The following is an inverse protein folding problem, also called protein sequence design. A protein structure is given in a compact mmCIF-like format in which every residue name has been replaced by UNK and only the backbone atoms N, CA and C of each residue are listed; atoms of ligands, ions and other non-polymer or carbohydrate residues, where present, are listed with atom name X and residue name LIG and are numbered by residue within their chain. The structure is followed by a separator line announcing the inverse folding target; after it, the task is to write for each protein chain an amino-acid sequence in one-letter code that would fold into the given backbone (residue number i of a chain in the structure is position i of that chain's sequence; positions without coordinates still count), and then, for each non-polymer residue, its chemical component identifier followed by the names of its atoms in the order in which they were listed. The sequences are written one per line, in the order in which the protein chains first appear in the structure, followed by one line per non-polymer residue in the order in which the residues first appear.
data_IF_403798484141
#
_entry.id   IF_403798484141
#
_cell.length_a   1.000
_cell.length_b   1.000
_cell.length_c   1.000
_cell.angle_alpha   90.00
_cell.angle_beta   90.00
_cell.angle_gamma   90.00
#
_symmetry.space_group_name_H-M   'P 1'
#
loop_
_entity.id
_entity.type
_entity.pdbx_description
1 polymer ?
#
# COMPACT_ATOMS: atom_id res chain seq x y z
N UNK A 1 -25.09 29.36 -29.22
CA UNK A 1 -25.37 30.48 -28.94
C UNK A 1 -23.72 30.77 -28.47
N UNK A 2 -22.87 31.41 -28.81
CA UNK A 2 -21.97 32.00 -28.91
C UNK A 2 -21.88 33.55 -28.89
N UNK A 3 -21.94 34.62 -27.80
CA UNK A 3 -21.88 35.87 -28.51
C UNK A 3 -20.64 36.21 -28.28
N UNK A 4 -20.75 37.03 -29.82
CA UNK A 4 -19.26 37.68 -29.92
C UNK A 4 -19.23 39.09 -28.94
N UNK A 5 -18.07 38.73 -28.78
CA UNK A 5 -17.55 40.22 -27.57
C UNK A 5 -16.89 40.79 -28.73
N UNK A 6 -17.74 41.94 -28.83
CA UNK A 6 -17.53 43.27 -29.35
C UNK A 6 -15.90 43.52 -29.14
N UNK A 7 -14.95 43.85 -30.33
CA UNK A 7 -13.38 44.30 -30.03
C UNK A 7 -12.96 45.52 -29.05
N UNK A 8 -14.16 46.38 -28.68
CA UNK A 8 -13.82 47.04 -27.65
C UNK A 8 -13.95 46.95 -26.14
N UNK A 9 -14.32 45.42 -26.16
CA UNK A 9 -14.77 45.18 -25.07
C UNK A 9 -13.77 43.85 -24.27
N UNK A 10 -12.84 43.83 -25.01
CA UNK A 10 -12.02 42.45 -25.05
C UNK A 10 -11.07 43.01 -23.97
N UNK A 11 -10.79 42.64 -22.41
CA UNK A 11 -10.13 42.86 -21.61
C UNK A 11 -8.64 43.15 -22.27
N UNK A 12 -7.93 44.12 -21.33
CA UNK A 12 -6.34 44.18 -21.89
C UNK A 12 -5.33 42.92 -21.14
N UNK A 13 -4.67 42.61 -22.42
CA UNK A 13 -4.56 41.02 -21.66
C UNK A 13 -3.03 41.69 -21.16
N UNK A 14 -2.94 41.59 -20.19
CA UNK A 14 -1.68 42.01 -19.11
C UNK A 14 -0.81 41.08 -19.21
N UNK A 15 0.67 41.11 -19.61
CA UNK A 15 1.79 40.08 -19.71
C UNK A 15 1.83 39.46 -18.72
N UNK A 16 1.76 37.99 -18.16
CA UNK A 16 2.30 37.46 -17.13
C UNK A 16 4.07 37.54 -17.42
N UNK A 17 4.72 38.14 -15.98
CA UNK A 17 6.16 38.41 -16.03
C UNK A 17 6.34 37.16 -15.74
N UNK A 18 5.58 36.00 -14.83
CA UNK A 18 6.58 34.63 -14.42
C UNK A 18 6.62 33.43 -16.55
N UNK A 19 7.00 34.07 -17.27
CA UNK A 19 6.76 32.96 -18.46
C UNK A 19 7.05 31.75 -18.39
N UNK A 20 7.65 31.50 -17.49
CA UNK A 20 8.69 30.36 -17.51
C UNK A 20 7.76 29.22 -16.70
N UNK A 21 6.67 29.19 -16.34
CA UNK A 21 5.91 29.13 -15.01
C UNK A 21 5.52 27.61 -15.93
N UNK A 22 4.94 28.53 -17.30
CA UNK A 22 4.20 27.27 -18.42
C UNK A 22 4.90 26.42 -18.99
N UNK A 23 6.05 26.65 -19.09
CA UNK A 23 7.16 25.74 -20.02
C UNK A 23 7.32 24.39 -18.99
N UNK A 24 7.77 24.90 -17.83
CA UNK A 24 8.18 24.31 -16.24
C UNK A 24 6.90 23.40 -16.39
N UNK A 25 5.65 24.18 -16.20
CA UNK A 25 4.32 23.21 -16.05
C UNK A 25 4.25 22.17 -16.78
N UNK A 26 4.64 22.16 -18.06
CA UNK A 26 4.29 21.33 -19.45
C UNK A 26 5.19 20.26 -19.23
N UNK A 27 6.76 20.86 -18.83
CA UNK A 27 7.44 19.62 -18.34
C UNK A 27 7.43 19.00 -17.51
N UNK A 28 6.86 19.18 -16.34
CA UNK A 28 6.24 18.42 -15.12
C UNK A 28 4.84 17.17 -15.49
N UNK A 29 3.93 17.98 -15.91
CA UNK A 29 2.99 17.56 -16.65
C UNK A 29 2.96 16.13 -17.26
N UNK A 30 3.80 15.81 -17.99
CA UNK A 30 4.87 15.66 -19.33
C UNK A 30 5.54 14.22 -18.59
N UNK A 31 5.97 14.33 -17.19
CA UNK A 31 6.94 13.83 -17.26
C UNK A 31 6.10 12.56 -15.68
N UNK A 32 5.00 13.67 -14.69
CA UNK A 32 3.88 12.56 -14.43
C UNK A 32 3.45 11.73 -15.03
N UNK A 33 2.88 11.91 -16.61
CA UNK A 33 2.16 11.22 -17.63
C UNK A 33 2.87 10.11 -17.99
N UNK A 34 4.17 10.55 -18.67
CA UNK A 34 4.88 9.24 -18.56
C UNK A 34 5.33 8.09 -17.23
N UNK A 35 5.12 8.88 -16.26
CA UNK A 35 5.33 7.77 -15.24
C UNK A 35 4.10 7.29 -14.46
N UNK A 36 2.70 7.96 -15.32
CA UNK A 36 1.56 7.01 -14.92
C UNK A 36 1.57 6.04 -16.01
N UNK A 37 1.71 6.36 -17.24
CA UNK A 37 2.08 5.06 -18.32
C UNK A 37 2.87 4.32 -18.16
N UNK A 38 4.14 3.96 -17.11
CA UNK A 38 5.26 3.63 -16.88
C UNK A 38 4.60 2.59 -15.74
N UNK A 39 3.76 2.64 -14.72
CA UNK A 39 2.93 2.98 -13.69
C UNK A 39 1.79 1.48 -14.19
N UNK A 40 1.04 1.90 -15.44
CA UNK A 40 0.00 1.04 -15.69
C UNK A 40 0.42 -0.03 -16.32
N UNK A 41 1.47 -0.14 -17.19
CA UNK A 41 2.29 -1.04 -17.71
C UNK A 41 3.09 -1.84 -16.60
N UNK A 42 3.36 -1.40 -15.02
CA UNK A 42 4.01 -2.51 -14.38
C UNK A 42 2.73 -3.98 -13.76
N UNK A 43 3.46 -5.28 -14.11
CA UNK A 43 2.74 -6.08 -13.68
C UNK A 43 2.41 -5.63 -11.81
N UNK A 44 2.18 -5.49 -11.35
CA UNK A 44 2.12 -5.32 -9.33
C UNK A 44 1.42 -6.66 -8.79
N UNK A 45 2.10 -7.02 -8.15
CA UNK A 45 1.47 -8.00 -6.76
C UNK A 45 0.41 -6.82 -5.60
N UNK A 46 -0.74 -7.43 -5.78
CA UNK A 46 -2.11 -7.17 -4.94
C UNK A 46 -1.88 -7.58 -3.18
N UNK A 47 -0.48 -8.49 -3.03
CA UNK A 47 -0.36 -8.04 -1.39
C UNK A 47 0.19 -7.24 -1.08
N UNK A 48 1.67 -6.66 -1.81
CA UNK A 48 2.64 -5.97 -1.37
C UNK A 48 1.74 -4.58 -1.39
N UNK A 49 0.98 -4.24 -2.19
CA UNK A 49 0.06 -3.03 -2.25
C UNK A 49 -0.81 -2.75 -1.28
N UNK A 50 -1.55 -4.13 -0.54
CA UNK A 50 -2.71 -3.61 0.09
C UNK A 50 -1.59 -3.42 1.65
N UNK A 51 0.01 -4.36 1.93
CA UNK A 51 1.01 -3.83 2.99
C UNK A 51 0.69 -2.32 3.18
N UNK A 52 1.19 -1.90 1.87
CA UNK A 52 1.66 -0.21 1.78
C UNK A 52 0.22 0.44 1.89
N UNK A 53 -0.90 0.05 1.74
CA UNK A 53 -2.63 0.69 1.37
C UNK A 53 -2.89 0.91 2.85
N UNK A 54 -2.76 -0.33 4.29
CA UNK A 54 -2.61 -0.12 5.17
C UNK A 54 -1.89 0.59 5.98
N UNK A 55 -0.63 0.71 5.72
CA UNK A 55 0.38 1.86 6.26
C UNK A 55 -0.09 3.44 6.12
N UNK A 56 -1.09 3.38 5.33
CA UNK A 56 -1.46 4.78 4.36
C UNK A 56 -3.24 5.02 5.20
N UNK A 57 -3.76 4.21 6.11
CA UNK A 57 -5.04 4.04 5.94
C UNK A 57 -4.82 5.54 7.86
N UNK A 58 -5.29 6.44 7.34
CA UNK A 58 -5.47 7.42 8.37
C UNK A 58 -6.13 6.77 9.88
N UNK A 59 -5.36 7.05 10.67
CA UNK A 59 -5.91 6.48 11.94
C UNK A 59 -6.42 8.06 13.06
N UNK A 60 -7.59 7.54 13.72
CA UNK A 60 -8.05 8.15 13.91
C UNK A 60 -7.80 9.00 15.16
N UNK A 61 -7.68 10.58 15.16
CA UNK A 61 -6.91 11.73 15.76
C UNK A 61 -6.62 11.01 17.12
N UNK A 62 -5.92 10.57 18.04
CA UNK A 62 -6.05 10.33 19.29
C UNK A 62 -5.05 8.92 19.62
N UNK A 63 -5.62 8.30 18.46
CA UNK A 63 -4.30 6.90 18.62
C UNK A 63 -2.90 6.71 18.28
N UNK A 64 -2.12 6.00 19.61
CA UNK A 64 -0.75 6.18 19.00
C UNK A 64 -0.60 5.34 17.45
N UNK A 65 0.57 5.96 16.95
CA UNK A 65 0.96 5.12 15.61
C UNK A 65 0.93 3.59 15.98
N UNK A 66 0.45 3.04 16.15
CA UNK A 66 0.72 1.44 16.20
C UNK A 66 1.39 0.24 15.09
N UNK A 67 2.45 0.61 14.58
CA UNK A 67 2.77 -0.01 13.78
C UNK A 67 2.50 -1.45 13.54
N UNK A 68 1.49 -2.36 13.31
CA UNK A 68 1.52 -3.46 13.93
C UNK A 68 1.81 -3.91 12.49
N UNK A 69 3.47 -4.32 12.25
CA UNK A 69 3.77 -4.73 11.64
C UNK A 69 3.29 -6.55 11.42
N UNK A 70 3.17 -6.94 10.53
CA UNK A 70 3.17 -8.50 10.76
C UNK A 70 3.72 -9.63 11.44
N UNK A 71 4.57 -8.90 12.20
CA UNK A 71 4.53 -10.01 13.61
C UNK A 71 3.85 -9.90 14.40
N UNK A 72 2.79 -9.40 14.34
CA UNK A 72 1.60 -9.32 15.99
C UNK A 72 0.97 -10.21 15.55
N UNK A 73 0.57 -10.89 14.00
CA UNK A 73 -0.72 -12.10 13.86
C UNK A 73 0.16 -13.37 14.22
N UNK A 74 1.82 -13.09 13.80
CA UNK A 74 2.77 -14.38 14.18
C UNK A 74 3.03 -14.33 15.57
N UNK A 75 3.22 -13.40 16.39
CA UNK A 75 3.41 -13.39 18.03
C UNK A 75 2.24 -13.78 18.82
N UNK A 76 1.21 -13.09 18.07
CA UNK A 76 -0.73 -13.85 18.58
C UNK A 76 -0.19 -15.03 18.85
N UNK A 77 -0.02 -16.06 17.38
CA UNK A 77 -0.22 -17.54 17.35
C UNK A 77 0.86 -18.10 18.14
N UNK A 78 2.04 -17.34 17.94
CA UNK A 78 3.57 -17.96 19.00
C UNK A 78 2.80 -17.84 20.40
N UNK A 79 2.35 -17.02 21.10
CA UNK A 79 1.72 -17.05 22.36
C UNK A 79 -0.08 -17.63 22.74
N UNK A 80 -0.13 -18.11 21.60
CA UNK A 80 -1.49 -18.78 21.78
C UNK A 80 -0.92 -20.58 21.39
N UNK A 81 -0.24 -20.78 20.86
CA UNK A 81 0.54 -22.23 20.64
C UNK A 81 1.45 -22.54 22.05
N UNK A 82 2.19 -21.54 22.61
CA UNK A 82 2.77 -21.73 23.38
C UNK A 82 1.53 -22.01 25.06
N UNK A 83 0.61 -21.38 24.90
CA UNK A 83 -0.11 -21.57 26.17
C UNK A 83 -0.82 -22.72 25.59
N UNK A 84 -1.06 -24.03 24.77
CA UNK A 84 -1.45 -25.10 24.71
C UNK A 84 -0.04 -26.58 24.96
N UNK A 85 -0.44 -27.35 25.38
CA UNK A 85 0.34 -28.38 25.93
C UNK A 85 1.18 -29.41 24.07
N UNK A 86 0.91 -27.76 23.03
CA UNK A 86 1.50 -28.77 21.88
C UNK A 86 2.60 -27.71 21.18
N UNK A 87 3.29 -27.01 21.97
CA UNK A 87 3.98 -25.57 22.16
C UNK A 87 5.37 -26.49 20.92
N UNK A 88 5.42 -28.04 21.99
CA UNK A 88 7.50 -28.68 21.78
C UNK A 88 7.16 -29.65 19.99
N UNK A 89 5.57 -29.85 19.74
CA UNK A 89 5.05 -30.49 18.42
C UNK A 89 4.81 -29.30 17.26
N UNK A 90 4.71 -28.35 17.52
CA UNK A 90 3.84 -27.68 16.66
C UNK A 90 5.10 -26.67 16.21
N UNK A 91 5.00 -26.19 14.63
CA UNK A 91 6.47 -25.45 14.00
C UNK A 91 5.53 -24.48 13.31
N UNK A 92 5.34 -23.39 13.38
CA UNK A 92 5.07 -21.81 12.79
C UNK A 92 6.20 -21.67 11.92
N UNK A 93 5.60 -21.41 10.35
CA UNK A 93 6.56 -20.96 9.41
C UNK A 93 6.10 -19.86 8.67
N UNK A 94 6.58 -18.81 8.73
CA UNK A 94 5.92 -17.68 7.54
C UNK A 94 6.24 -18.30 6.20
N UNK A 95 5.51 -18.19 5.25
CA UNK A 95 5.97 -18.17 3.73
C UNK A 95 5.24 -17.14 3.09
N UNK A 96 5.71 -16.55 2.26
CA UNK A 96 5.43 -15.86 0.61
C UNK A 96 3.92 -16.17 0.48
N UNK A 97 3.31 -17.70 0.87
CA UNK A 97 2.15 -17.89 0.18
C UNK A 97 0.82 -17.53 1.62
N UNK A 98 1.79 -17.75 2.79
CA UNK A 98 0.57 -17.43 3.92
C UNK A 98 1.27 -18.01 5.13
N UNK A 99 0.48 -18.43 6.67
CA UNK A 99 1.26 -18.92 7.56
C UNK A 99 1.35 -20.49 7.73
N UNK A 100 2.11 -21.36 7.96
CA UNK A 100 2.11 -22.40 7.99
C UNK A 100 2.10 -23.05 9.63
N UNK A 101 1.39 -23.80 9.52
CA UNK A 101 1.42 -24.47 10.76
C UNK A 101 1.59 -25.93 10.48
N UNK A 102 2.69 -26.16 10.94
CA UNK A 102 3.47 -27.87 11.00
C UNK A 102 3.45 -28.30 12.42
N UNK A 103 2.64 -29.46 12.27
CA UNK A 103 2.62 -30.58 13.48
C UNK A 103 3.23 -31.32 13.23
N UNK A 104 4.30 -31.96 14.30
CA UNK A 104 5.01 -33.12 14.55
C UNK A 104 4.06 -34.28 14.29
N UNK A 105 4.26 -35.62 13.69
CA UNK A 105 3.19 -36.55 13.73
C UNK A 105 3.01 -37.20 15.01
N UNK A 106 3.68 -37.03 15.89
CA UNK A 106 3.53 -37.36 17.79
C UNK A 106 2.16 -37.11 17.90
N UNK A 107 2.40 -35.71 17.32
CA UNK A 107 1.03 -34.59 18.10
C UNK A 107 -0.05 -34.92 17.25
N UNK A 108 -0.49 -35.60 15.66
CA UNK A 108 -1.68 -36.16 15.36
C UNK A 108 -2.02 -37.52 15.45
N UNK A 109 -1.09 -38.49 15.60
CA UNK A 109 -1.27 -39.95 15.75
C UNK A 109 -0.60 -40.78 16.99
N UNK A 110 -1.51 -41.42 16.94
CA UNK A 110 -1.18 -42.58 18.03
C UNK A 110 0.52 -43.15 17.19
N UNK A 111 1.36 -43.24 18.34
CA UNK A 111 2.46 -44.32 18.08
C UNK A 111 2.35 -45.76 17.98
N UNK A 112 2.11 -45.84 16.58
CA UNK A 112 2.00 -47.57 15.85
C UNK A 112 0.73 -47.28 15.08
N UNK A 113 -0.17 -46.28 14.23
CA UNK A 113 -0.99 -46.45 13.30
C UNK A 113 0.21 -46.10 12.00
#
# INVERSE_FOLDING_TARGET
MGQLIDEEDCEVCVPFDQEWIFTYGDLVTLLLCFFILLFATCVYETRKFKAVAESFKPLPPGSPFMQEGRDSVVEQISKEVEQTELGDDTRVTVEEKGVVVSFAASATFEPGS
#
